data_IF_496264240324
#
_entry.id   IF_496264240324
#
_cell.length_a   1.000
_cell.length_b   1.000
_cell.length_c   1.000
_cell.angle_alpha   90.00
_cell.angle_beta   90.00
_cell.angle_gamma   90.00
#
_symmetry.space_group_name_H-M   'P 1'
#
loop_
_entity.id
_entity.type
_entity.pdbx_description
1 polymer ?
#
# COMPACT_ATOMS: atom_id res chain seq x y z
N UNK A 1 15.54 1.50 -8.35
CA UNK A 1 15.32 2.75 -7.44
C UNK A 1 13.99 2.78 -6.69
N UNK A 2 13.68 3.45 -5.00
CA UNK A 2 12.48 2.82 -4.64
C UNK A 2 11.46 3.96 -5.55
N UNK A 3 11.69 5.31 -5.11
CA UNK A 3 10.94 6.49 -6.24
C UNK A 3 11.90 7.05 -7.06
N UNK A 4 11.96 7.27 -8.08
CA UNK A 4 12.76 8.40 -9.06
C UNK A 4 12.68 9.44 -7.95
N UNK A 5 13.45 10.47 -7.98
CA UNK A 5 13.92 11.54 -8.03
C UNK A 5 12.70 12.73 -8.43
N UNK A 6 12.67 12.58 -10.19
CA UNK A 6 12.29 12.91 -11.08
C UNK A 6 11.28 12.03 -11.89
N UNK A 7 10.05 11.51 -11.17
CA UNK A 7 9.63 10.83 -12.27
C UNK A 7 8.98 11.06 -13.52
N UNK A 8 8.59 11.99 -13.73
CA UNK A 8 8.18 12.78 -14.94
C UNK A 8 9.10 13.02 -15.82
N UNK A 9 10.70 13.06 -15.82
CA UNK A 9 11.43 12.93 -16.75
C UNK A 9 12.29 12.09 -16.96
N UNK A 10 12.97 11.41 -15.35
CA UNK A 10 13.78 10.30 -15.19
C UNK A 10 13.54 9.03 -16.27
N UNK A 11 14.41 8.39 -16.62
CA UNK A 11 14.03 7.20 -17.24
C UNK A 11 14.28 6.05 -15.94
N UNK A 12 13.19 5.36 -16.07
CA UNK A 12 13.33 3.85 -15.01
C UNK A 12 14.25 3.05 -15.85
N UNK A 13 15.19 2.97 -15.29
CA UNK A 13 16.20 2.02 -14.96
C UNK A 13 16.48 1.15 -13.19
N UNK A 14 16.68 -0.27 -13.77
CA UNK A 14 17.27 -0.98 -12.80
C UNK A 14 18.61 -0.65 -12.10
N UNK A 15 18.74 -0.24 -10.77
CA UNK A 15 19.78 -0.03 -10.01
C UNK A 15 21.07 -0.40 -10.34
N UNK A 16 20.49 -1.87 -10.26
CA UNK A 16 21.66 -2.94 -10.40
C UNK A 16 21.43 -4.30 -11.32
N UNK A 17 22.23 -5.25 -11.09
CA UNK A 17 21.89 -6.49 -12.07
C UNK A 17 20.41 -7.00 -11.59
N UNK A 18 19.29 -7.53 -11.96
CA UNK A 18 18.21 -8.25 -11.20
C UNK A 18 19.20 -9.51 -10.81
N UNK A 19 18.02 -9.71 -9.22
CA UNK A 19 18.38 -11.11 -8.69
C UNK A 19 19.31 -10.75 -7.93
N UNK A 20 21.15 -10.04 -8.23
CA UNK A 20 21.82 -9.45 -7.21
C UNK A 20 21.74 -8.73 -5.57
N UNK A 21 20.54 -8.30 -5.72
CA UNK A 21 20.26 -7.21 -4.70
C UNK A 21 18.39 -7.26 -4.31
N UNK A 22 18.07 -7.00 -3.33
CA UNK A 22 16.65 -6.70 -2.66
C UNK A 22 16.57 -5.44 -2.46
N UNK A 23 15.67 -4.63 -3.32
CA UNK A 23 15.27 -3.17 -2.59
C UNK A 23 14.20 -3.01 -2.55
N UNK A 24 13.58 -2.02 -1.59
CA UNK A 24 12.15 -1.89 -1.52
C UNK A 24 12.13 -0.93 -3.00
N UNK A 25 11.12 -1.21 -3.98
CA UNK A 25 10.50 -0.44 -4.90
C UNK A 25 8.80 -0.19 -4.99
N UNK A 26 8.63 0.94 -4.69
CA UNK A 26 7.17 1.36 -5.06
C UNK A 26 7.18 1.54 -6.75
N UNK A 27 7.85 2.31 -7.36
CA UNK A 27 8.12 2.10 -8.95
C UNK A 27 8.02 0.64 -9.28
N UNK A 28 8.53 -0.56 -9.04
CA UNK A 28 8.44 -2.07 -9.65
C UNK A 28 6.76 -2.36 -9.39
N UNK A 29 6.47 -2.26 -8.36
CA UNK A 29 5.20 -2.21 -7.86
C UNK A 29 3.90 -1.55 -8.67
N UNK A 30 3.91 -0.08 -9.07
CA UNK A 30 3.42 0.28 -10.44
C UNK A 30 3.84 0.12 -11.57
N UNK A 31 4.89 -0.30 -12.01
CA UNK A 31 5.04 -1.17 -12.79
C UNK A 31 4.36 -2.31 -13.08
N UNK A 32 4.42 -2.96 -12.03
CA UNK A 32 3.35 -4.66 -11.88
C UNK A 32 2.21 -3.84 -12.20
N UNK A 33 1.61 -3.02 -11.56
CA UNK A 33 0.02 -2.51 -11.69
C UNK A 33 -0.40 -2.33 -13.10
N UNK A 34 0.61 -1.90 -13.92
CA UNK A 34 0.48 -1.37 -15.30
C UNK A 34 0.60 -2.80 -16.47
N UNK A 35 0.88 -3.49 -16.11
CA UNK A 35 1.25 -5.02 -16.67
C UNK A 35 -0.57 -5.69 -16.03
N UNK A 36 -0.78 -5.24 -14.70
CA UNK A 36 -2.11 -5.92 -14.57
C UNK A 36 -3.26 -5.07 -15.32
N UNK A 37 -3.55 -3.90 -15.26
CA UNK A 37 -3.94 -3.16 -15.99
C UNK A 37 -3.85 -3.55 -17.60
N UNK A 38 -2.53 -3.55 -17.86
CA UNK A 38 -2.82 -4.21 -19.65
C UNK A 38 -3.55 -5.31 -19.64
N UNK A 39 -3.49 -6.43 -19.09
CA UNK A 39 -3.56 -8.08 -18.97
C UNK A 39 -5.37 -7.86 -18.85
N UNK A 40 -6.01 -7.23 -17.93
CA UNK A 40 -7.46 -7.27 -17.81
C UNK A 40 -8.31 -6.04 -18.01
N UNK A 41 -7.37 -5.34 -18.90
CA UNK A 41 -8.38 -3.85 -19.78
C UNK A 41 -8.91 -2.81 -19.13
N UNK A 42 -8.74 -3.51 -17.40
CA UNK A 42 -9.39 -2.40 -16.31
C UNK A 42 -8.82 -1.78 -15.68
N UNK A 43 -8.95 -0.75 -14.49
CA UNK A 43 -8.47 -0.53 -13.62
C UNK A 43 -8.01 -1.41 -12.85
N UNK A 44 -6.62 -0.60 -11.80
CA UNK A 44 -6.33 -1.38 -10.55
C UNK A 44 -7.48 -1.64 -10.08
N UNK A 45 -8.31 -0.59 -9.25
CA UNK A 45 -9.19 -0.37 -8.07
C UNK A 45 -10.60 -1.91 -8.89
N UNK A 46 -10.89 -1.40 -10.14
CA UNK A 46 -12.20 -2.25 -10.60
C UNK A 46 -11.91 -3.47 -10.70
N UNK A 47 -9.47 -4.11 -10.87
CA UNK A 47 -9.60 -5.45 -11.34
C UNK A 47 -9.62 -6.00 -9.95
N UNK A 48 -9.29 -5.44 -8.47
CA UNK A 48 -9.56 -5.49 -7.54
C UNK A 48 -10.77 -5.62 -6.83
N UNK A 49 -11.63 -4.72 -7.29
CA UNK A 49 -12.97 -5.10 -6.79
C UNK A 49 -13.56 -6.45 -7.20
N UNK A 50 -13.11 -6.69 -8.38
CA UNK A 50 -14.15 -7.89 -9.22
C UNK A 50 -13.33 -9.08 -8.57
N UNK A 51 -12.39 -9.36 -8.37
CA UNK A 51 -11.56 -10.74 -8.20
C UNK A 51 -10.91 -10.70 -6.25
N UNK A 52 -10.95 -9.35 -5.62
CA UNK A 52 -10.43 -9.67 -4.39
C UNK A 52 -11.80 -8.95 -3.20
N UNK A 53 -12.13 -7.86 -3.56
CA UNK A 53 -13.00 -7.11 -2.52
C UNK A 53 -14.14 -7.52 -2.58
N UNK A 54 -14.80 -7.14 -3.92
CA UNK A 54 -15.92 -7.89 -3.70
C UNK A 54 -16.67 -9.33 -3.59
N UNK A 55 -15.55 -10.39 -3.72
CA UNK A 55 -15.73 -11.60 -3.66
C UNK A 55 -15.39 -12.14 -2.30
N UNK A 56 -14.14 -11.12 -1.32
CA UNK A 56 -14.31 -10.92 0.02
C UNK A 56 -15.27 -10.56 0.90
N UNK A 57 -15.88 -9.78 0.39
CA UNK A 57 -16.89 -9.18 1.09
C UNK A 57 -16.36 -7.67 2.06
N UNK A 58 -15.19 -7.49 1.20
CA UNK A 58 -14.69 -6.19 1.58
C UNK A 58 -14.73 -4.86 1.09
N UNK A 59 -16.17 -4.71 1.67
CA UNK A 59 -17.57 -3.14 1.05
C UNK A 59 -16.22 -2.03 1.32
N UNK A 60 -15.37 -1.65 1.69
CA UNK A 60 -14.65 -0.25 2.91
C UNK A 60 -13.37 -0.21 2.08
N UNK A 61 -13.08 -1.16 1.15
CA UNK A 61 -11.70 -1.24 0.74
C UNK A 61 -11.73 -0.89 -1.08
N UNK A 62 -10.74 0.26 -1.64
CA UNK A 62 -10.46 1.02 -2.55
C UNK A 62 -8.99 1.55 -2.99
N UNK A 63 -8.35 1.48 -4.00
CA UNK A 63 -7.31 1.76 -4.32
C UNK A 63 -7.46 3.33 -4.99
N UNK A 64 -8.42 3.77 -5.07
CA UNK A 64 -8.96 5.23 -5.67
C UNK A 64 -9.49 6.15 -4.52
N UNK A 65 -10.11 7.51 -4.69
CA UNK A 65 -10.66 8.09 -3.64
C UNK A 65 -12.17 8.14 -4.11
N UNK A 66 -13.20 8.54 -3.36
CA UNK A 66 -14.38 9.04 -3.78
C UNK A 66 -14.83 9.87 -2.65
N UNK A 67 -15.82 11.17 -2.35
CA UNK A 67 -16.41 12.12 -1.68
C UNK A 67 -16.68 10.59 -0.32
N UNK A 68 -17.67 9.50 -0.60
CA UNK A 68 -17.80 8.80 0.59
C UNK A 68 -16.36 8.02 1.71
N UNK A 69 -15.35 7.62 0.42
CA UNK A 69 -14.39 7.81 1.20
C UNK A 69 -13.82 8.63 2.44
N UNK A 70 -13.31 9.96 1.34
CA UNK A 70 -13.23 11.06 1.84
C UNK A 70 -13.33 11.29 3.19
N UNK A 71 -15.22 11.45 3.38
CA UNK A 71 -16.00 11.46 4.66
C UNK A 71 -15.65 10.52 5.90
N UNK A 72 -15.32 9.42 5.44
CA UNK A 72 -15.31 8.63 6.15
C UNK A 72 -13.17 8.19 6.77
N UNK A 73 -12.43 8.93 5.87
CA UNK A 73 -11.29 8.30 5.99
C UNK A 73 -10.91 9.40 7.52
N UNK A 74 -9.86 8.86 8.02
CA UNK A 74 -9.13 9.57 8.97
C UNK A 74 -8.43 10.69 8.43
N UNK A 75 -7.81 11.51 9.54
CA UNK A 75 -6.71 12.31 9.55
C UNK A 75 -5.55 11.99 10.02
N UNK A 76 -4.85 12.45 9.56
CA UNK A 76 -3.09 11.85 10.42
C UNK A 76 -2.77 13.02 11.56
N UNK A 77 -1.89 12.52 12.34
CA UNK A 77 -1.45 13.30 13.14
C UNK A 77 -0.16 13.19 13.61
N UNK A 78 0.69 14.34 13.75
CA UNK A 78 2.16 14.42 14.23
C UNK A 78 2.45 13.16 15.28
N UNK A 79 3.81 13.40 15.91
CA UNK A 79 4.24 12.53 16.87
C UNK A 79 4.00 14.26 17.59
N UNK A 80 3.79 13.63 19.28
CA UNK A 80 3.53 14.80 20.38
C UNK A 80 4.57 15.71 20.03
N UNK A 81 5.98 15.62 20.05
CA UNK A 81 6.87 16.28 20.27
C UNK A 81 7.53 16.67 18.46
N UNK A 82 6.69 16.92 17.51
CA UNK A 82 7.38 17.21 16.14
C UNK A 82 7.23 18.82 15.92
N UNK A 83 8.42 19.06 15.44
CA UNK A 83 8.44 20.40 15.21
C UNK A 83 7.96 20.63 13.90
N UNK A 84 6.90 21.74 13.96
CA UNK A 84 5.81 21.80 12.44
C UNK A 84 7.26 22.54 11.93
N UNK A 85 7.02 22.16 10.09
CA UNK A 85 8.08 22.88 9.35
C UNK A 85 6.93 24.30 9.42
N UNK A 86 7.43 25.33 9.00
CA UNK A 86 7.29 27.08 8.90
C UNK A 86 6.60 26.55 7.31
N UNK A 87 6.82 25.75 6.43
CA UNK A 87 6.19 25.59 5.45
C UNK A 87 4.99 25.16 5.39
N UNK A 88 4.44 24.18 6.22
CA UNK A 88 3.34 23.07 6.97
C UNK A 88 1.87 24.59 7.07
N UNK A 89 0.80 24.02 6.99
CA UNK A 89 -0.41 25.01 7.42
C UNK A 89 -0.31 24.49 8.46
N UNK A 90 -0.81 25.79 9.33
CA UNK A 90 -0.67 26.39 10.33
C UNK A 90 -1.96 24.95 11.08
N UNK A 91 -1.88 23.64 11.33
CA UNK A 91 -2.90 23.28 12.34
C UNK A 91 -3.03 21.79 11.77
N UNK A 92 -2.46 21.09 10.92
CA UNK A 92 -2.92 19.73 10.61
C UNK A 92 -1.54 19.20 9.68
N UNK A 93 -0.54 18.08 10.03
CA UNK A 93 0.32 17.64 8.94
C UNK A 93 -0.17 17.30 7.64
N UNK A 94 0.85 17.06 6.32
CA UNK A 94 0.72 16.44 5.29
C UNK A 94 -0.42 15.73 5.64
N UNK A 95 -1.35 15.40 4.38
CA UNK A 95 -2.49 14.37 4.32
C UNK A 95 -2.03 13.73 3.64
N UNK A 96 -1.29 13.89 2.81
CA UNK A 96 -0.27 12.46 1.83
C UNK A 96 -1.21 12.56 -0.12
N UNK A 97 -1.88 11.30 0.21
CA UNK A 97 -3.03 11.12 -1.22
C UNK A 97 -4.46 12.01 -0.75
N UNK A 98 -4.46 12.54 0.45
CA UNK A 98 -5.87 12.90 0.30
C UNK A 98 -6.28 14.53 -0.56
N UNK A 99 -4.85 15.04 0.19
CA UNK A 99 -4.79 16.77 -0.73
C UNK A 99 -4.71 16.31 -2.43
N UNK A 100 -3.71 15.08 -2.78
CA UNK A 100 -3.52 15.12 -4.01
C UNK A 100 -4.97 15.13 -4.62
N UNK A 101 -5.55 13.65 -3.53
CA UNK A 101 -6.53 13.59 -4.71
C UNK A 101 -8.39 14.07 -4.36
N UNK A 102 -8.05 15.18 -3.68
CA UNK A 102 -9.09 16.13 -3.80
C UNK A 102 -8.89 17.02 -5.19
N UNK A 103 -7.98 17.74 -5.56
CA UNK A 103 -7.72 17.86 -6.65
C UNK A 103 -8.16 17.39 -7.69
N UNK A 104 -7.77 15.83 -7.45
CA UNK A 104 -8.12 15.24 -9.23
C UNK A 104 -9.44 14.87 -8.95
N UNK A 105 -10.24 14.68 -8.09
CA UNK A 105 -11.55 14.69 -7.40
C UNK A 105 -12.51 15.49 -8.68
N UNK A 106 -12.38 16.59 -8.33
CA UNK A 106 -12.65 17.96 -9.04
C UNK A 106 -12.39 18.15 -10.62
N UNK A 107 -11.12 17.37 -11.12
CA UNK A 107 -10.96 17.39 -12.85
C UNK A 107 -12.38 16.03 -13.11
N UNK A 108 -11.86 15.05 -11.95
CA UNK A 108 -13.36 13.40 -12.23
C UNK A 108 -14.19 14.21 -12.52
N UNK A 109 -14.75 14.66 -11.53
CA UNK A 109 -16.47 14.93 -11.51
C UNK A 109 -16.83 16.16 -12.92
N UNK A 110 -15.84 16.86 -13.23
CA UNK A 110 -16.06 17.50 -14.70
C UNK A 110 -15.71 16.71 -15.80
N UNK A 111 -15.25 15.67 -16.35
CA UNK A 111 -15.14 14.14 -17.19
C UNK A 111 -16.27 13.65 -16.88
N UNK A 112 -17.09 13.59 -15.66
CA UNK A 112 -18.16 12.30 -15.69
C UNK A 112 -17.34 10.74 -15.38
N UNK A 113 -15.80 10.98 -15.54
CA UNK A 113 -15.51 9.26 -15.16
C UNK A 113 -14.97 9.60 -13.61
N UNK A 114 -15.04 8.17 -13.04
CA UNK A 114 -14.95 8.28 -11.39
C UNK A 114 -13.31 8.54 -11.52
N UNK A 115 -12.27 8.63 -10.56
CA UNK A 115 -11.43 8.24 -10.22
C UNK A 115 -11.21 6.61 -10.05
N UNK A 116 -11.61 5.97 -9.47
CA UNK A 116 -11.68 4.63 -9.33
C UNK A 116 -11.26 3.64 -11.27
N UNK A 117 -12.13 4.14 -12.26
CA UNK A 117 -11.66 3.82 -13.44
C UNK A 117 -10.89 4.22 -14.21
N UNK A 118 -10.21 5.34 -13.34
CA UNK A 118 -9.00 5.80 -14.10
C UNK A 118 -8.01 4.67 -14.67
N UNK A 119 -7.43 4.87 -15.52
CA UNK A 119 -5.87 3.92 -15.95
C UNK A 119 -5.08 5.47 -15.89
N UNK A 120 -3.22 4.88 -16.35
CA UNK A 120 -2.30 5.75 -16.23
C UNK A 120 -2.77 6.90 -17.17
N UNK A 121 -3.60 6.37 -19.17
CA UNK A 121 -3.76 7.67 -19.93
C UNK A 121 -4.43 8.80 -19.31
N UNK A 122 -5.88 7.91 -18.26
CA UNK A 122 -6.94 9.16 -18.31
C UNK A 122 -5.85 10.32 -17.47
N UNK A 123 -5.48 10.16 -16.02
CA UNK A 123 -4.58 10.42 -15.32
C UNK A 123 -3.63 10.98 -15.77
N UNK A 124 -2.93 10.91 -17.10
CA UNK A 124 -2.32 11.81 -17.79
C UNK A 124 -2.36 12.90 -18.64
N UNK A 125 -3.92 12.60 -19.33
CA UNK A 125 -4.82 13.52 -20.07
C UNK A 125 -5.06 14.49 -18.63
N UNK A 126 -5.64 14.24 -17.52
CA UNK A 126 -5.90 14.88 -16.48
C UNK A 126 -4.91 16.06 -15.90
N UNK A 127 -3.82 15.58 -15.89
CA UNK A 127 -2.51 16.24 -15.12
C UNK A 127 -2.75 17.44 -14.95
N UNK A 128 -2.80 17.96 -16.47
CA UNK A 128 -2.30 19.54 -16.53
C UNK A 128 -3.17 20.08 -16.29
N UNK A 129 -4.89 19.21 -15.93
CA UNK A 129 -5.74 20.44 -15.28
C UNK A 129 -5.85 20.49 -14.18
N UNK A 130 -5.47 19.20 -13.01
CA UNK A 130 -5.31 19.41 -11.91
C UNK A 130 -4.02 20.14 -11.22
N UNK A 131 -3.07 20.05 -11.76
CA UNK A 131 -1.73 20.86 -11.26
C UNK A 131 -2.51 22.39 -11.40
N UNK A 132 -3.44 21.89 -12.32
CA UNK A 132 -4.11 24.10 -12.30
C UNK A 132 -4.55 24.39 -10.94
N UNK A 133 -4.99 23.84 -10.48
CA UNK A 133 -5.52 24.01 -9.15
C UNK A 133 -4.96 23.13 -8.20
N UNK A 134 -4.36 22.65 -7.86
CA UNK A 134 -3.32 22.09 -6.76
C UNK A 134 -2.24 22.86 -6.28
N UNK A 135 -2.04 22.74 -5.03
CA UNK A 135 -0.63 23.79 -4.50
C UNK A 135 0.45 23.54 -5.68
N UNK A 136 1.03 24.49 -6.02
CA UNK A 136 2.23 24.34 -6.61
C UNK A 136 3.41 23.10 -5.45
N UNK A 137 4.10 22.00 -6.52
CA UNK A 137 4.39 20.73 -5.95
C UNK A 137 3.75 19.75 -5.25
N UNK A 138 2.71 20.02 -5.53
CA UNK A 138 1.98 18.66 -4.79
C UNK A 138 1.18 17.54 -5.56
N UNK A 139 1.38 17.50 -6.88
CA UNK A 139 1.11 16.76 -7.90
C UNK A 139 2.32 17.10 -8.93
N UNK A 140 2.93 15.74 -9.15
CA UNK A 140 3.74 16.50 -10.25
C UNK A 140 3.71 15.22 -11.41
N UNK A 141 3.33 14.04 -11.43
CA UNK A 141 2.98 13.38 -12.82
C UNK A 141 1.97 12.20 -12.25
N UNK A 142 1.81 11.71 -13.08
CA UNK A 142 0.28 11.20 -13.36
C UNK A 142 -0.08 9.98 -12.38
N UNK A 143 1.01 9.23 -11.32
CA UNK A 143 0.89 8.15 -10.60
C UNK A 143 0.40 9.04 -9.32
N UNK A 144 0.74 10.34 -8.98
CA UNK A 144 0.11 11.13 -7.90
C UNK A 144 -1.12 11.17 -7.78
N UNK A 145 -2.08 11.22 -9.03
CA UNK A 145 -3.44 11.34 -9.02
C UNK A 145 -4.01 10.13 -9.32
N UNK A 146 -3.43 8.89 -9.62
CA UNK A 146 -3.40 7.78 -10.14
C UNK A 146 -3.92 6.50 -8.79
N UNK A 147 -4.84 5.56 -8.89
CA UNK A 147 -4.59 4.33 -7.77
C UNK A 147 -3.17 3.94 -7.65
N UNK A 148 -2.75 3.71 -6.97
CA UNK A 148 -1.23 2.93 -7.02
C UNK A 148 -1.15 1.51 -6.07
N UNK A 149 -0.67 0.70 -6.75
CA UNK A 149 -0.78 -0.60 -5.96
C UNK A 149 0.32 -0.48 -4.56
N UNK A 150 1.24 0.38 -5.07
CA UNK A 150 2.36 0.59 -3.88
C UNK A 150 1.99 1.20 -2.32
N UNK A 151 0.92 2.07 -2.79
CA UNK A 151 0.88 3.06 -1.96
C UNK A 151 -0.65 3.60 -0.90
N UNK A 152 -1.59 3.01 -1.96
CA UNK A 152 -2.91 3.97 -2.35
C UNK A 152 -4.25 2.85 -1.67
N UNK A 153 -4.21 2.33 -0.81
CA UNK A 153 -5.15 1.25 -0.46
C UNK A 153 -5.88 2.04 0.79
N UNK A 154 -7.00 2.09 0.72
CA UNK A 154 -7.84 2.75 1.69
C UNK A 154 -8.94 1.66 2.07
N UNK A 155 -8.56 1.06 3.04
CA UNK A 155 -9.43 -0.30 3.80
C UNK A 155 -9.54 0.51 5.57
N UNK A 156 -10.74 -0.64 6.08
CA UNK A 156 -10.99 -0.73 7.15
C UNK A 156 -9.98 -1.78 7.47
N UNK A 157 -9.69 -1.47 9.04
CA UNK A 157 -8.80 -3.10 10.09
C UNK A 157 -9.82 -4.04 9.42
N UNK A 158 -11.23 -4.20 9.32
CA UNK A 158 -11.46 -5.16 9.49
C UNK A 158 -11.99 -5.69 8.19
N UNK A 159 -11.79 -4.80 7.06
CA UNK A 159 -11.61 -5.23 5.76
C UNK A 159 -10.44 -6.44 5.66
N UNK A 160 -9.35 -5.30 5.94
CA UNK A 160 -8.08 -6.13 5.87
C UNK A 160 -7.39 -7.38 6.36
N UNK A 161 -8.28 -7.55 7.83
CA UNK A 161 -8.60 -8.47 8.23
C UNK A 161 -9.21 -9.84 7.54
N UNK A 162 -9.91 -9.45 7.21
CA UNK A 162 -10.89 -10.26 5.91
C UNK A 162 -9.83 -10.99 5.02
N UNK A 163 -9.33 -10.08 4.45
CA UNK A 163 -7.83 -10.30 3.55
C UNK A 163 -7.18 -11.28 4.11
N UNK A 164 -6.30 -10.85 5.62
CA UNK A 164 -5.81 -11.95 6.19
C UNK A 164 -6.18 -13.04 6.69
N UNK A 165 -7.36 -13.14 7.23
CA UNK A 165 -8.06 -14.11 6.92
C UNK A 165 -7.95 -15.38 5.61
N UNK A 166 -7.81 -15.03 4.68
CA UNK A 166 -7.96 -15.74 3.04
C UNK A 166 -6.36 -16.22 2.66
N UNK A 167 -5.58 -15.19 3.69
CA UNK A 167 -4.00 -15.68 3.37
C UNK A 167 -3.67 -16.51 4.62
N UNK A 168 -4.37 -16.95 5.54
CA UNK A 168 -3.43 -18.02 6.63
C UNK A 168 -4.78 -18.96 6.55
N UNK A 169 -5.47 -18.90 6.12
CA UNK A 169 -7.06 -20.23 6.15
C UNK A 169 -5.94 -21.34 5.00
N UNK A 170 -6.61 -22.53 6.17
CA UNK A 170 -6.04 -23.91 5.35
C UNK A 170 -6.62 -24.12 3.77
N UNK A 171 -7.82 -23.76 3.66
CA UNK A 171 -9.00 -24.47 2.97
C UNK A 171 -9.53 -23.08 2.06
N UNK A 172 -8.96 -22.58 1.14
CA UNK A 172 -9.12 -21.95 -0.15
C UNK A 172 -10.63 -21.83 -0.71
N UNK A 173 -11.65 -20.81 -0.97
CA UNK A 173 -12.73 -21.35 -1.99
C UNK A 173 -12.39 -21.14 -3.37
N UNK A 174 -12.85 -21.17 -4.05
CA UNK A 174 -12.94 -21.87 -5.54
C UNK A 174 -12.45 -20.44 -6.34
N UNK A 175 -12.87 -19.47 -5.83
CA UNK A 175 -12.73 -17.79 -6.04
C UNK A 175 -10.98 -17.62 -5.85
N UNK A 176 -10.72 -17.69 -4.98
CA UNK A 176 -9.57 -17.71 -4.11
C UNK A 176 -8.48 -18.40 -5.09
N UNK A 177 -6.86 -17.64 -4.44
CA UNK A 177 -5.65 -18.01 -4.90
C UNK A 177 -5.85 -19.39 -5.30
N UNK A 178 -5.39 -20.58 -6.13
CA UNK A 178 -4.90 -21.27 -6.17
C UNK A 178 -4.00 -22.14 -4.77
N UNK A 179 -3.77 -22.54 -3.98
CA UNK A 179 -2.66 -23.56 -3.24
C UNK A 179 -1.09 -22.90 -3.79
N UNK A 180 -0.88 -23.52 -4.74
CA UNK A 180 0.44 -23.12 -5.65
C UNK A 180 0.39 -21.78 -5.42
N UNK A 181 -0.19 -20.66 -5.86
CA UNK A 181 0.16 -19.41 -5.81
C UNK A 181 0.41 -18.56 -4.49
N UNK A 182 -0.48 -19.29 -3.37
CA UNK A 182 -0.34 -18.77 -2.13
C UNK A 182 0.94 -19.54 -1.54
N UNK A 183 1.11 -21.02 -1.81
CA UNK A 183 2.48 -20.83 -1.52
C UNK A 183 4.15 -20.07 -1.89
N UNK A 184 3.57 -19.84 -2.75
CA UNK A 184 4.73 -19.02 -3.88
C UNK A 184 5.01 -17.72 -3.25
N UNK A 185 3.68 -16.73 -2.90
CA UNK A 185 3.93 -15.70 -2.12
C UNK A 185 4.59 -16.00 -1.00
N UNK A 186 4.40 -17.03 -0.09
CA UNK A 186 5.17 -17.15 1.14
C UNK A 186 6.14 -18.18 1.06
N UNK A 187 7.03 -17.98 -0.15
CA UNK A 187 8.24 -18.89 -0.18
C UNK A 187 9.47 -17.61 -0.61
N UNK A 188 10.48 -18.20 -0.18
CA UNK A 188 11.68 -17.33 -0.34
C UNK A 188 11.76 -16.86 -1.68
N UNK A 189 12.22 -16.15 -2.43
CA UNK A 189 12.19 -15.85 -3.78
C UNK A 189 13.41 -15.72 -4.29
N UNK A 190 14.46 -15.22 -3.27
CA UNK A 190 15.74 -14.62 -3.80
C UNK A 190 16.74 -15.12 -3.19
N UNK A 191 17.75 -15.38 -3.01
CA UNK A 191 19.43 -16.31 -1.89
C UNK A 191 20.41 -14.86 -1.91
N UNK A 192 20.03 -13.43 -1.07
CA UNK A 192 20.81 -13.39 -1.24
C UNK A 192 21.99 -13.29 0.49
N UNK A 193 23.01 -13.16 0.38
CA UNK A 193 23.55 -13.26 1.96
C UNK A 193 22.87 -12.05 3.00
N UNK A 194 23.72 -12.06 4.07
CA UNK A 194 23.52 -10.70 4.75
C UNK A 194 22.06 -10.10 5.55
N UNK A 195 21.27 -10.68 5.32
CA UNK A 195 20.00 -10.51 5.33
C UNK A 195 19.11 -10.53 7.05
N UNK A 196 18.54 -10.22 7.57
CA UNK A 196 17.72 -10.07 8.37
C UNK A 196 16.31 -10.59 8.48
N UNK A 197 15.51 -10.51 7.48
CA UNK A 197 14.68 -11.01 6.95
C UNK A 197 14.00 -11.39 5.29
N UNK A 198 14.04 -12.63 4.93
CA UNK A 198 13.32 -13.05 3.29
C UNK A 198 12.34 -12.77 2.82
N UNK A 199 12.51 -12.52 1.42
CA UNK A 199 11.40 -12.18 0.69
C UNK A 199 10.28 -12.84 0.25
N UNK A 200 9.01 -12.96 -0.17
CA UNK A 200 8.21 -13.93 -0.95
C UNK A 200 7.76 -12.91 -1.80
N UNK A 201 7.04 -13.35 -2.43
CA UNK A 201 5.83 -12.22 -3.68
C UNK A 201 4.88 -11.51 -2.72
N UNK A 202 5.32 -10.59 -2.44
CA UNK A 202 4.70 -9.34 -1.57
C UNK A 202 4.53 -9.47 0.24
N UNK A 203 5.34 -9.85 0.19
CA UNK A 203 5.49 -10.09 2.06
C UNK A 203 6.85 -10.22 2.36
N UNK A 204 7.54 -9.86 3.35
CA UNK A 204 8.62 -10.36 4.33
C UNK A 204 8.16 -11.67 5.20
N UNK A 205 9.34 -12.39 5.21
CA UNK A 205 9.11 -13.80 5.84
C UNK A 205 10.37 -13.57 6.58
N UNK A 206 9.93 -13.92 8.10
CA UNK A 206 10.72 -14.35 9.18
C UNK A 206 11.04 -15.20 9.71
N UNK A 207 11.68 -15.72 10.15
CA UNK A 207 11.50 -17.34 11.01
C UNK A 207 11.69 -16.98 12.40
N UNK A 208 10.51 -17.61 12.97
CA UNK A 208 10.69 -17.23 14.88
C UNK A 208 10.93 -18.42 15.37
N UNK A 209 10.78 -18.77 16.76
CA UNK A 209 11.05 -19.75 17.56
C UNK A 209 9.87 -20.55 17.30
N UNK A 210 8.74 -20.10 17.36
CA UNK A 210 7.60 -20.73 17.20
C UNK A 210 6.86 -21.12 15.38
N UNK A 211 8.04 -20.90 14.43
CA UNK A 211 7.46 -21.14 13.06
C UNK A 211 7.93 -20.08 12.12
N UNK A 212 7.19 -20.27 10.76
CA UNK A 212 8.07 -18.97 10.11
C UNK A 212 6.79 -18.28 10.03
N UNK A 213 6.53 -16.99 10.18
CA UNK A 213 5.96 -15.61 9.94
C UNK A 213 5.87 -15.11 8.95
N UNK A 214 4.84 -14.49 8.05
CA UNK A 214 4.99 -13.10 7.13
C UNK A 214 4.15 -12.16 7.60
N UNK A 215 5.22 -11.13 6.83
CA UNK A 215 4.18 -9.62 7.24
C UNK A 215 4.50 -8.59 5.92
N UNK A 216 3.79 -7.52 6.69
CA UNK A 216 3.87 -6.07 5.57
C UNK A 216 4.23 -4.39 6.60
N UNK A 217 4.68 -4.32 6.24
CA UNK A 217 4.94 -2.84 7.09
C UNK A 217 4.23 -1.60 6.31
N UNK A 218 3.18 -0.74 6.48
CA UNK A 218 3.39 0.64 5.62
C UNK A 218 3.39 1.36 6.35
N UNK A 219 3.90 2.75 5.31
CA UNK A 219 3.98 4.15 6.15
C UNK A 219 3.79 5.32 5.26
N UNK A 220 2.87 5.98 4.90
CA UNK A 220 2.26 7.10 4.24
C UNK A 220 2.85 8.64 4.99
N UNK A 221 3.66 9.05 3.98
CA UNK A 221 4.22 10.35 4.92
C UNK A 221 5.09 10.60 6.06
N UNK A 222 5.42 9.36 6.46
CA UNK A 222 5.76 9.25 8.05
C UNK A 222 4.61 9.32 9.20
N UNK A 223 3.36 9.54 8.51
CA UNK A 223 2.41 9.70 9.84
C UNK A 223 1.44 8.60 9.86
N UNK A 224 0.97 7.82 8.63
CA UNK A 224 0.18 6.64 8.24
C UNK A 224 0.93 5.87 8.66
N UNK A 225 0.44 4.86 9.90
CA UNK A 225 1.35 3.37 9.92
C UNK A 225 0.15 2.31 10.27
N UNK A 226 0.90 1.29 9.07
CA UNK A 226 0.36 0.09 9.51
C UNK A 226 1.21 -1.48 9.43
N UNK A 227 0.72 -2.25 9.98
CA UNK A 227 1.48 -3.55 10.03
C UNK A 227 0.04 -4.65 9.95
N UNK A 228 0.93 -5.63 9.46
CA UNK A 228 -0.09 -6.91 9.16
C UNK A 228 1.26 -8.61 9.26
N UNK A 229 0.62 -9.07 10.00
CA UNK A 229 1.48 -10.37 10.50
C UNK A 229 0.83 -11.64 9.99
N UNK A 230 0.99 -12.65 9.46
CA UNK A 230 0.45 -13.32 9.74
C UNK A 230 0.77 -15.26 10.00
N UNK A 231 0.74 -15.92 10.50
CA UNK A 231 0.65 -17.14 10.89
C UNK A 231 -0.12 -18.31 10.21
N UNK A 232 0.54 -19.42 9.09
CA UNK A 232 -0.62 -19.64 8.16
C UNK A 232 -0.54 -21.44 9.06
N UNK A 233 0.58 -21.53 10.06
CA UNK A 233 0.19 -22.86 10.35
C UNK A 233 -0.72 -23.06 11.39
N UNK A 234 -0.93 -21.76 12.13
CA UNK A 234 -1.60 -21.43 13.11
C UNK A 234 -2.92 -20.79 12.67
N UNK A 235 -3.13 -20.47 11.50
CA UNK A 235 -4.31 -19.72 11.00
C UNK A 235 -4.48 -18.62 11.48
N UNK A 236 -3.58 -17.40 12.14
CA UNK A 236 -3.71 -16.56 12.81
C UNK A 236 -3.36 -15.12 11.96
N UNK A 237 -3.91 -14.40 12.17
CA UNK A 237 -3.64 -12.44 11.82
C UNK A 237 -3.98 -11.84 12.72
N UNK A 238 -2.66 -10.83 12.57
CA UNK A 238 -2.85 -9.46 13.33
C UNK A 238 -2.94 -8.26 12.15
N UNK A 239 -3.61 -7.59 12.34
CA UNK A 239 -3.59 -6.30 11.43
C UNK A 239 -3.87 -5.22 12.16
N UNK A 240 -2.90 -3.94 12.48
CA UNK A 240 -2.78 -2.93 13.20
C UNK A 240 -2.31 -1.58 12.28
N UNK A 241 -3.60 -0.82 12.03
CA UNK A 241 -3.40 0.91 11.10
C UNK A 241 -3.96 1.85 12.81
N UNK A 242 -2.68 3.06 11.83
CA UNK A 242 -2.54 4.20 12.77
C UNK A 242 -2.66 4.82 11.87
N UNK A 243 -3.36 6.40 12.44
CA UNK A 243 -3.13 7.31 11.96
C UNK A 243 -2.32 8.32 12.63
N UNK A 244 -1.22 8.37 13.08
CA UNK A 244 -0.36 9.05 13.99
C UNK A 244 1.47 8.33 13.67
N UNK A 245 2.27 9.21 13.64
CA UNK A 245 3.35 9.36 13.22
C UNK A 245 4.80 8.26 14.07
N UNK A 246 3.93 8.25 15.24
CA UNK A 246 4.43 7.58 16.15
C UNK A 246 4.03 5.84 16.44
N UNK A 247 3.14 5.29 14.95
CA UNK A 247 2.44 4.35 15.24
C UNK A 247 2.93 3.28 15.23
N UNK A 248 4.34 3.09 14.83
CA UNK A 248 5.04 2.28 14.48
C UNK A 248 5.39 1.42 16.04
N UNK A 249 5.25 2.53 16.86
CA UNK A 249 5.90 2.32 18.70
C UNK A 249 4.56 1.17 18.93
N UNK A 250 3.54 1.58 18.53
CA UNK A 250 2.17 1.34 19.00
C UNK A 250 1.89 -0.44 18.62
N UNK A 251 1.92 -0.69 17.05
CA UNK A 251 1.81 -1.71 16.26
C UNK A 251 2.89 -2.86 16.68
N UNK A 252 4.35 -2.22 17.78
CA UNK A 252 5.55 -3.12 17.90
C UNK A 252 4.68 -3.92 19.16
N UNK A 253 4.47 -3.35 19.90
CA UNK A 253 3.65 -3.15 21.42
C UNK A 253 2.44 -4.22 21.12
N UNK A 254 1.67 -4.07 20.15
CA UNK A 254 0.55 -4.70 19.93
C UNK A 254 0.77 -6.29 19.59
N UNK A 255 1.67 -6.28 18.70
CA UNK A 255 2.39 -7.38 17.94
C UNK A 255 3.02 -8.63 19.39
N UNK A 256 4.15 -7.52 20.17
CA UNK A 256 4.94 -8.48 21.31
C UNK A 256 3.90 -8.91 22.03
N UNK A 257 2.80 -7.94 22.77
CA UNK A 257 1.57 -8.46 23.97
C UNK A 257 0.63 -9.89 23.08
N UNK A 258 0.12 -9.92 21.86
CA UNK A 258 -0.52 -10.12 21.18
C UNK A 258 -0.01 -11.99 21.13
N UNK A 259 1.77 -11.98 20.73
CA UNK A 259 2.27 -12.82 20.13
C UNK A 259 2.94 -13.09 20.79
N UNK A 260 3.87 -12.66 21.85
CA UNK A 260 4.93 -13.18 22.32
C UNK A 260 6.81 -12.94 21.90
N UNK A 261 6.07 -12.78 20.29
CA UNK A 261 7.80 -12.71 19.29
C UNK A 261 8.28 -10.87 19.44
N UNK A 262 9.43 -11.07 19.52
CA UNK A 262 10.19 -10.00 18.82
C UNK A 262 10.62 -10.05 17.83
N UNK A 263 10.62 -9.40 16.58
CA UNK A 263 10.50 -9.39 15.57
C UNK A 263 11.62 -8.90 15.12
N UNK A 264 12.22 -9.07 13.98
CA UNK A 264 13.72 -8.49 13.27
C UNK A 264 12.99 -7.21 12.27
N UNK A 265 11.71 -7.45 12.34
CA UNK A 265 10.53 -6.74 11.48
C UNK A 265 10.28 -5.47 12.08
N UNK A 266 10.58 -4.85 13.39
CA UNK A 266 10.86 -3.77 14.23
C UNK A 266 12.35 -2.98 13.97
N UNK A 267 12.90 -3.35 13.51
CA UNK A 267 14.96 -2.98 13.47
C UNK A 267 15.14 -3.12 12.17
N UNK A 268 14.17 -2.97 11.05
CA UNK A 268 14.61 -2.73 9.67
C UNK A 268 13.65 -1.75 9.21
#
# INVERSE_FOLDING_TARGET
PDWRKDPAHDKLAPAVAPGTRIDYSGEAFFWLQRVVEMVTGESLDQTMQRLLFGPAGMRDSSYAWSPQMAERSVYGHRAPDATVDPTESAGMPPQMLREQWSAAQVVADRSGTALSAWRYVDAARALPAVQAIAPPGLVAWPADILANAAASLRCTVQDYSRFMALVVHAVPAEWELRPATRAAMLTRQIDVPGRWTDKGLGWNLERTPRGPVFYHSGSNGGIFKSFALGDVARQRAIVVSTNAANGNVLYRRVVRAATGLDLLAFDV
#
